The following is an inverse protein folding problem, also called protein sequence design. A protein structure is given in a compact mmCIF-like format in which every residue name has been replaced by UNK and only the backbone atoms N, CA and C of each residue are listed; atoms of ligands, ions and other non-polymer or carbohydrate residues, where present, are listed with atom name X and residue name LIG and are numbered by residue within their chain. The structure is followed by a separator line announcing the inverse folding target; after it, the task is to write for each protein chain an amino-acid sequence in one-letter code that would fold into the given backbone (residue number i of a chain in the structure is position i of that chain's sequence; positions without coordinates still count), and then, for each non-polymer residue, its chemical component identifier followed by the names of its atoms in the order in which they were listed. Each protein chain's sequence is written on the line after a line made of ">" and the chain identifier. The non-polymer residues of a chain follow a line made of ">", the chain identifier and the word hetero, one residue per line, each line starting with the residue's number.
data_IF_201789418796
#
_entry.id   IF_201789418796
#
_cell.length_a   1.000
_cell.length_b   1.000
_cell.length_c   1.000
_cell.angle_alpha   90.00
_cell.angle_beta   90.00
_cell.angle_gamma   90.00
#
_symmetry.space_group_name_H-M   'P 1'
#
loop_
_entity.id
_entity.type
_entity.pdbx_description
1 polymer ?
#
# COMPACT_ATOMS: atom_id res chain seq x y z
N UNK A 1 -16.09 38.41 -16.34
CA UNK A 1 -16.75 36.47 -15.95
C UNK A 1 -15.37 35.90 -16.27
N UNK A 2 -14.44 35.88 -17.22
CA UNK A 2 -13.76 35.18 -17.55
C UNK A 2 -12.70 35.55 -16.79
N UNK A 3 -12.25 36.46 -15.91
CA UNK A 3 -10.76 37.15 -15.09
C UNK A 3 -11.60 35.86 -13.47
N UNK A 4 -12.93 36.17 -13.30
CA UNK A 4 -13.36 35.04 -12.04
C UNK A 4 -13.02 33.66 -12.65
N UNK A 5 -13.27 32.85 -13.46
CA UNK A 5 -13.56 31.32 -14.34
C UNK A 5 -11.34 31.39 -13.75
N UNK A 6 -10.96 32.01 -14.21
CA UNK A 6 -9.49 32.09 -14.41
C UNK A 6 -8.74 32.11 -12.79
N UNK A 7 -9.50 32.96 -11.91
CA UNK A 7 -8.87 32.71 -10.48
C UNK A 7 -9.18 31.89 -9.99
N UNK A 8 -10.86 31.11 -10.24
CA UNK A 8 -10.55 29.39 -9.73
C UNK A 8 -10.11 28.24 -10.40
N UNK A 9 -9.32 28.75 -11.62
CA UNK A 9 -8.44 27.88 -12.40
C UNK A 9 -7.62 27.63 -11.55
N UNK A 10 -6.93 28.85 -11.27
CA UNK A 10 -5.52 28.97 -10.79
C UNK A 10 -5.70 28.39 -9.46
N UNK A 11 -6.79 28.60 -8.62
CA UNK A 11 -6.94 28.82 -6.98
C UNK A 11 -7.30 26.97 -6.95
N UNK A 12 -7.28 26.16 -7.85
CA UNK A 12 -7.81 24.37 -8.62
C UNK A 12 -6.28 24.06 -8.44
N UNK A 13 -5.88 24.60 -9.51
CA UNK A 13 -4.69 24.00 -9.94
C UNK A 13 -3.40 23.93 -8.65
N UNK A 14 -3.48 25.08 -7.94
CA UNK A 14 -2.74 25.47 -6.64
C UNK A 14 -3.40 24.18 -5.47
N UNK A 15 -4.05 24.24 -5.57
CA UNK A 15 -5.29 23.00 -3.99
C UNK A 15 -4.56 21.51 -4.19
N UNK A 16 -4.30 21.35 -5.97
CA UNK A 16 -4.50 20.39 -6.56
C UNK A 16 -3.07 19.53 -6.54
N UNK A 17 -2.16 21.03 -6.68
CA UNK A 17 -1.15 20.96 -6.20
C UNK A 17 0.06 20.36 -4.83
N UNK A 18 -0.91 20.63 -3.95
CA UNK A 18 -0.62 20.70 -2.53
C UNK A 18 -0.91 19.14 -2.09
N UNK A 19 -2.58 19.09 -2.43
CA UNK A 19 -2.81 17.51 -1.88
C UNK A 19 -2.17 16.07 -3.35
N UNK A 20 -1.42 16.64 -4.04
CA UNK A 20 -0.38 16.02 -4.66
C UNK A 20 0.93 15.53 -3.93
N UNK A 21 1.30 16.76 -3.17
CA UNK A 21 2.63 16.81 -2.39
C UNK A 21 2.23 15.83 -1.14
N UNK A 22 0.65 16.47 -0.89
CA UNK A 22 0.19 15.32 0.59
C UNK A 22 0.66 13.76 0.17
N UNK A 23 0.19 13.30 -0.92
CA UNK A 23 -0.52 12.17 -1.05
C UNK A 23 1.16 11.68 -1.77
N UNK A 24 2.08 12.33 -2.26
CA UNK A 24 3.22 11.59 -2.78
C UNK A 24 4.56 11.54 -1.22
N UNK A 25 3.47 12.37 -0.36
CA UNK A 25 5.00 12.11 1.15
C UNK A 25 4.18 11.03 1.98
N UNK A 26 2.75 10.73 1.77
CA UNK A 26 2.73 9.43 2.41
C UNK A 26 3.38 8.31 1.25
N UNK A 27 3.06 7.98 0.19
CA UNK A 27 3.73 7.06 -0.61
C UNK A 27 4.95 6.98 -0.39
N UNK A 28 6.06 7.95 -0.40
CA UNK A 28 6.93 7.75 -0.66
C UNK A 28 7.48 6.99 1.27
N UNK A 29 6.95 7.46 2.12
CA UNK A 29 6.99 6.95 3.36
C UNK A 29 6.63 5.54 3.55
N UNK A 30 5.67 5.24 3.03
CA UNK A 30 5.21 3.61 2.72
C UNK A 30 6.05 3.24 1.99
N UNK A 31 6.54 3.38 0.73
CA UNK A 31 7.22 2.58 -0.20
C UNK A 31 8.67 2.28 0.49
N UNK A 32 9.31 3.13 1.13
CA UNK A 32 10.43 2.74 1.84
C UNK A 32 10.58 1.67 2.87
N UNK A 33 9.51 1.28 3.37
CA UNK A 33 9.02 0.32 4.51
C UNK A 33 8.27 -1.44 3.82
N UNK A 34 8.40 -1.64 2.61
CA UNK A 34 7.01 -2.42 1.86
C UNK A 34 7.80 -2.84 0.56
N UNK A 35 7.64 -4.00 0.46
CA UNK A 35 7.86 -4.79 -0.99
C UNK A 35 6.08 -4.55 -1.92
N UNK A 36 6.42 -4.96 -3.20
CA UNK A 36 5.64 -5.46 -4.10
C UNK A 36 4.51 -6.34 -3.73
N UNK A 37 3.33 -6.24 -3.84
CA UNK A 37 2.66 -7.47 -3.72
C UNK A 37 1.97 -7.17 -1.59
N UNK A 38 2.72 -6.49 -1.14
CA UNK A 38 2.65 -6.23 0.06
C UNK A 38 1.15 -5.52 -0.12
N UNK A 39 -0.20 -5.54 1.07
CA UNK A 39 -0.93 -4.71 0.68
C UNK A 39 -1.55 -4.38 2.21
N UNK A 40 -2.23 -3.65 2.64
CA UNK A 40 -2.75 -3.23 3.62
C UNK A 40 -4.45 -2.85 3.71
N UNK A 41 -5.23 -3.50 4.44
CA UNK A 41 -6.36 -3.21 4.40
C UNK A 41 -7.38 -2.19 5.94
N UNK A 42 -8.16 -1.69 5.69
CA UNK A 42 -9.01 -1.42 7.13
C UNK A 42 -10.33 -1.50 6.57
N UNK A 43 -11.27 -1.90 7.51
CA UNK A 43 -12.82 -1.80 7.31
C UNK A 43 -12.98 -0.38 8.02
N UNK A 44 -13.58 0.69 7.38
CA UNK A 44 -14.16 1.76 8.02
C UNK A 44 -15.49 2.04 7.56
N UNK A 45 -16.14 3.14 7.46
CA UNK A 45 -17.76 2.83 6.69
C UNK A 45 -17.72 1.58 5.47
N UNK A 46 -16.45 1.79 4.81
CA UNK A 46 -16.10 0.73 3.64
C UNK A 46 -14.70 0.18 3.94
N UNK A 47 -14.22 -0.99 3.29
CA UNK A 47 -13.31 -1.54 2.70
C UNK A 47 -12.18 -0.62 1.92
N UNK A 48 -11.08 -0.44 2.48
CA UNK A 48 -10.14 0.66 2.35
C UNK A 48 -9.36 -0.49 2.02
N UNK A 49 -8.18 -0.76 0.79
CA UNK A 49 -7.62 -1.56 0.55
C UNK A 49 -6.63 -1.05 -0.03
N UNK A 50 -4.94 -0.88 0.64
CA UNK A 50 -3.90 0.06 0.05
C UNK A 50 -3.17 -1.34 -0.84
N UNK A 51 -2.68 -1.05 -2.06
CA UNK A 51 -1.77 -1.95 -2.53
C UNK A 51 -0.08 -1.65 -3.09
N UNK A 52 1.02 -2.38 -3.34
CA UNK A 52 2.03 -1.41 -3.33
C UNK A 52 2.22 -2.58 -4.91
N UNK A 53 1.97 -1.98 -5.99
CA UNK A 53 2.30 -2.09 -7.34
C UNK A 53 3.53 -1.56 -7.97
N UNK A 54 4.22 -2.57 -8.77
CA UNK A 54 5.14 -2.45 -9.64
C UNK A 54 4.59 -1.48 -10.82
N UNK A 55 5.28 -0.71 -11.19
CA UNK A 55 4.50 0.48 -12.48
C UNK A 55 6.00 0.68 -13.84
N UNK A 56 6.51 0.82 -14.59
CA UNK A 56 7.64 1.09 -15.16
C UNK A 56 8.91 1.13 -14.28
N UNK A 57 9.21 0.28 -13.63
CA UNK A 57 10.16 -0.24 -12.84
C UNK A 57 10.52 0.46 -11.27
N UNK A 58 9.11 1.31 -11.13
CA UNK A 58 8.92 1.72 -9.65
C UNK A 58 8.05 1.08 -9.07
N UNK A 59 8.29 1.06 -7.36
CA UNK A 59 7.39 0.61 -6.44
C UNK A 59 5.85 2.46 -6.55
N UNK A 60 4.65 1.81 -6.44
CA UNK A 60 3.76 3.09 -6.41
C UNK A 60 2.19 1.61 -5.51
N UNK A 61 1.23 3.37 -4.76
CA UNK A 61 0.63 2.47 -3.74
C UNK A 61 -0.65 2.86 -5.02
N UNK A 62 -1.55 1.85 -4.74
CA UNK A 62 -3.08 1.96 -5.35
C UNK A 62 -4.18 1.89 -4.32
N UNK A 63 -5.06 2.28 -4.15
CA UNK A 63 -6.03 2.35 -3.31
C UNK A 63 -7.51 1.84 -4.19
N UNK A 64 -8.17 0.77 -3.32
CA UNK A 64 -9.40 0.52 -3.76
C UNK A 64 -9.92 0.46 -2.64
N UNK A 65 -11.74 0.59 -2.96
CA UNK A 65 -12.60 0.20 -2.21
C UNK A 65 -13.66 -1.16 -2.77
N UNK A 66 -14.20 -1.29 -1.80
CA UNK A 66 -15.26 -2.72 -1.86
C UNK A 66 -16.65 -2.02 -3.38
N UNK A 67 -16.30 -0.74 -3.60
CA UNK A 67 -17.44 -0.23 -4.59
C UNK A 67 -16.45 0.26 -5.93
N UNK A 68 -15.08 0.18 -5.95
CA UNK A 68 -14.70 0.84 -7.36
C UNK A 68 -13.83 -0.70 -7.80
N UNK A 69 -14.09 -0.73 -8.99
CA UNK A 69 -14.43 -2.04 -9.95
C UNK A 69 -11.92 -2.55 -10.24
N UNK A 70 -11.77 -0.93 -10.29
CA UNK A 70 -10.70 -1.26 -10.34
C UNK A 70 -9.18 -0.39 -9.31
N UNK A 71 -7.80 -0.50 -9.27
CA UNK A 71 -7.58 0.43 -8.60
C UNK A 71 -6.97 1.39 -9.14
N UNK A 72 -7.00 2.33 -8.04
CA UNK A 72 -6.63 3.33 -8.56
C UNK A 72 -5.04 4.36 -7.98
N UNK A 73 -4.37 4.45 -8.53
CA UNK A 73 -3.29 4.64 -8.50
C UNK A 73 -2.81 6.08 -7.26
N UNK A 74 -2.19 6.51 -6.39
CA UNK A 74 -2.49 7.66 -5.82
C UNK A 74 -1.77 8.96 -5.90
N UNK A 75 -1.06 8.59 -7.18
CA UNK A 75 -0.72 9.86 -8.25
C UNK A 75 -1.48 10.31 -9.21
N UNK A 76 -3.11 9.09 -9.06
CA UNK A 76 -3.78 9.57 -10.34
C UNK A 76 -5.55 10.33 -9.28
N UNK A 77 -5.59 10.00 -8.05
CA UNK A 77 -6.39 10.70 -6.89
C UNK A 77 -6.55 12.16 -7.93
N UNK A 78 -8.07 12.56 -8.10
CA UNK A 78 -7.98 13.69 -8.52
C UNK A 78 -9.50 14.63 -7.49
N UNK A 79 -9.16 15.73 -7.85
CA UNK A 79 -10.54 16.33 -6.63
C UNK A 79 -11.71 15.93 -7.55
N UNK A 80 -12.10 15.67 -8.70
CA UNK A 80 -13.02 15.96 -9.71
C UNK A 80 -13.30 14.62 -9.39
N UNK A 81 -13.04 13.41 -9.59
CA UNK A 81 -12.80 11.60 -9.76
C UNK A 81 -13.01 11.54 -8.38
N UNK A 82 -12.34 11.71 -7.44
CA UNK A 82 -11.63 10.78 -5.96
C UNK A 82 -11.63 11.75 -5.31
N UNK A 83 -12.82 13.08 -4.76
CA UNK A 83 -12.49 13.89 -3.70
C UNK A 83 -12.36 13.02 -2.36
N UNK A 84 -13.32 12.37 -2.05
CA UNK A 84 -13.64 11.50 -0.98
C UNK A 84 -12.63 10.48 -0.32
N UNK A 85 -11.67 9.89 -1.88
CA UNK A 85 -10.67 8.71 -1.37
C UNK A 85 -9.51 9.66 -0.83
N UNK A 86 -8.91 11.15 -1.59
CA UNK A 86 -8.42 11.42 -1.23
C UNK A 86 -8.11 11.83 0.38
N UNK A 87 -9.29 12.93 0.75
CA UNK A 87 -9.73 13.26 2.18
C UNK A 87 -9.54 12.38 2.96
N UNK A 88 -9.32 10.75 2.68
CA UNK A 88 -9.60 9.50 3.66
C UNK A 88 -8.31 9.05 4.02
N UNK A 89 -7.64 8.98 2.67
CA UNK A 89 -5.78 8.56 2.80
C UNK A 89 -5.22 10.05 3.60
N UNK A 90 -5.64 11.23 3.27
CA UNK A 90 -4.62 12.24 4.05
C UNK A 90 -5.23 12.00 5.29
N UNK A 91 -6.72 12.25 5.59
CA UNK A 91 -6.93 12.19 7.01
C UNK A 91 -6.59 10.06 7.66
N UNK A 92 -5.93 9.72 7.34
CA UNK A 92 -5.75 8.31 7.94
C UNK A 92 -4.29 8.07 7.29
N UNK A 93 -3.18 9.09 7.11
CA UNK A 93 -1.66 8.90 6.38
C UNK A 93 -1.39 8.01 7.94
N UNK A 94 -1.02 8.16 9.30
CA UNK A 94 -0.51 7.35 10.28
C UNK A 94 -0.66 5.73 10.10
N UNK A 95 -2.29 6.29 10.22
CA UNK A 95 -2.76 4.45 10.05
C UNK A 95 -2.12 3.79 8.58
N UNK A 96 -2.37 4.30 7.84
CA UNK A 96 -1.72 3.72 6.32
C UNK A 96 -0.16 3.41 6.76
N UNK A 97 0.67 4.44 7.26
CA UNK A 97 2.14 4.14 7.90
C UNK A 97 2.31 2.74 8.92
N UNK A 98 1.25 2.38 9.86
CA UNK A 98 1.61 2.04 10.89
C UNK A 98 1.11 0.55 10.31
N UNK A 99 -0.16 0.54 9.65
CA UNK A 99 -0.66 -0.86 9.08
C UNK A 99 0.73 -1.31 8.02
N UNK A 100 1.34 -0.97 7.71
CA UNK A 100 2.20 -1.34 6.49
C UNK A 100 3.39 -1.86 7.00
N UNK A 101 4.01 -1.07 8.83
CA UNK A 101 5.12 -1.55 9.48
C UNK A 101 4.33 -2.61 10.28
N UNK A 102 3.33 -2.90 10.28
CA UNK A 102 2.81 -4.51 10.85
C UNK A 102 2.44 -5.55 9.87
N UNK A 103 2.46 -5.50 8.79
CA UNK A 103 2.69 -6.02 7.46
C UNK A 103 3.78 -6.68 7.45
N UNK A 104 4.91 -5.81 7.59
CA UNK A 104 6.39 -6.12 7.05
C UNK A 104 6.72 -6.94 8.46
N UNK A 105 6.60 -6.49 9.70
CA UNK A 105 6.99 -7.05 10.73
C UNK A 105 6.08 -8.71 10.46
N UNK A 106 5.02 -8.98 10.16
CA UNK A 106 4.52 -10.22 9.81
C UNK A 106 4.91 -11.37 8.94
N UNK A 107 5.77 -10.23 7.86
CA UNK A 107 5.98 -10.92 6.63
C UNK A 107 7.10 -11.62 7.10
N UNK A 108 8.28 -10.99 8.18
CA UNK A 108 9.59 -11.37 8.45
C UNK A 108 8.91 -12.56 9.26
N UNK A 109 8.23 -12.18 10.66
CA UNK A 109 7.92 -13.54 11.52
C UNK A 109 7.49 -14.73 10.43
N UNK A 110 6.51 -14.29 9.51
CA UNK A 110 6.21 -16.01 8.86
C UNK A 110 7.24 -16.20 8.27
N UNK A 111 8.23 -15.33 7.47
CA UNK A 111 9.53 -15.85 6.76
C UNK A 111 10.03 -16.75 7.80
N UNK A 112 10.25 -16.31 8.80
CA UNK A 112 11.48 -16.84 10.14
C UNK A 112 10.66 -18.41 10.35
N UNK A 113 9.44 -18.40 10.47
CA UNK A 113 8.53 -19.89 10.62
C UNK A 113 8.35 -20.80 9.50
N UNK A 114 8.36 -20.10 8.68
CA UNK A 114 8.26 -21.19 7.35
C UNK A 114 9.82 -21.64 7.18
N UNK A 115 11.00 -21.16 7.08
CA UNK A 115 12.07 -21.68 7.05
C UNK A 115 12.77 -22.50 7.89
N UNK A 116 12.36 -21.98 9.77
CA UNK A 116 12.78 -22.93 10.30
C UNK A 116 12.13 -24.14 10.15
N UNK A 117 10.32 -24.08 9.92
CA UNK A 117 10.11 -25.58 9.93
C UNK A 117 10.11 -26.13 8.39
N UNK A 118 10.79 -25.69 8.12
CA UNK A 118 11.42 -26.51 6.28
C UNK A 118 12.99 -27.32 7.06
N UNK A 119 13.59 -26.28 7.41
CA UNK A 119 14.63 -26.95 8.05
C UNK A 119 14.73 -28.12 9.17
N UNK A 120 13.81 -28.46 10.02
CA UNK A 120 13.39 -29.63 10.76
C UNK A 120 12.69 -30.83 9.91
N UNK A 121 11.60 -30.23 9.48
CA UNK A 121 11.23 -31.33 8.54
C UNK A 121 12.41 -31.89 7.11
N UNK A 122 13.30 -31.12 6.85
CA UNK A 122 14.25 -31.62 6.12
C UNK A 122 15.32 -32.51 6.92
N UNK A 123 15.69 -32.03 8.08
CA UNK A 123 16.87 -32.81 8.76
C UNK A 123 15.66 -34.24 9.21
N UNK A 124 14.59 -34.00 9.63
CA UNK A 124 14.07 -35.44 10.22
C UNK A 124 13.93 -36.65 9.17
N UNK A 125 13.33 -35.54 7.77
CA UNK A 125 13.50 -36.74 6.69
C UNK A 125 15.07 -37.78 6.42
N UNK A 126 16.17 -36.39 6.81
CA UNK A 126 17.68 -37.11 6.32
C UNK A 126 18.02 -38.69 7.07
N UNK A 127 16.79 -38.14 8.74
CA UNK A 127 17.61 -39.04 9.74
C UNK A 127 16.66 -40.35 9.95
N UNK A 128 15.72 -40.19 9.27
CA UNK A 128 14.70 -41.26 8.67
C UNK A 128 15.38 -42.18 7.23
N UNK A 129 15.98 -41.77 6.48
CA UNK A 129 16.74 -42.10 5.70
C UNK A 129 17.86 -43.07 6.18
N UNK A 130 18.34 -42.53 6.98
CA UNK A 130 19.73 -43.18 7.78
C UNK A 130 19.33 -44.30 8.64
N UNK A 131 18.11 -44.41 9.04
CA UNK A 131 18.32 -45.19 9.97
C UNK A 131 17.28 -46.42 9.15
N UNK A 132 16.98 -46.34 7.86
CA UNK A 132 16.07 -47.73 7.11
C UNK A 132 16.87 -48.17 6.10
N UNK A 133 18.54 -47.39 6.27
CA UNK A 133 19.56 -48.02 5.91
C UNK A 133 20.76 -48.87 6.57
N UNK A 134 19.98 -49.00 8.07
CA UNK A 134 20.53 -50.00 9.17
C UNK A 134 20.09 -51.37 9.26
#
# INVERSE_FOLDING_TARGET
>A
MDEMIKLYAKKRKDMEKQIQNDLTEIQDTVLDIVEVGDYFSIKDDMVYTITVVKLDDKKQLTIQTENEKEPILFNQLSLVNNPDLIKWVIAHDNYIIEGFKEVLINAVRNGETILNTLKLTRTNYLKNLKKNEQ
#
